data_IF_136884186011
#
_entry.id   IF_136884186011
#
_cell.length_a   1.000
_cell.length_b   1.000
_cell.length_c   1.000
_cell.angle_alpha   90.00
_cell.angle_beta   90.00
_cell.angle_gamma   90.00
#
_symmetry.space_group_name_H-M   'P 1'
#
loop_
_entity.id
_entity.type
_entity.pdbx_description
1 polymer ?
#
# COMPACT_ATOMS: atom_id res chain seq x y z
N UNK A 1 -82.84 -25.24 -8.22
CA UNK A 1 -82.03 -25.54 -6.74
C UNK A 1 -80.45 -24.97 -6.58
N UNK A 2 -80.26 -23.91 -7.65
CA UNK A 2 -79.08 -23.48 -7.66
C UNK A 2 -78.63 -22.36 -7.20
N UNK A 3 -79.80 -21.34 -6.58
CA UNK A 3 -79.71 -19.81 -6.45
C UNK A 3 -79.38 -19.80 -4.95
N UNK A 4 -79.60 -20.72 -4.17
CA UNK A 4 -79.05 -20.75 -2.63
C UNK A 4 -77.63 -20.97 -1.87
N UNK A 5 -77.15 -21.70 -2.78
CA UNK A 5 -75.59 -21.81 -2.63
C UNK A 5 -74.79 -20.42 -2.88
N UNK A 6 -75.20 -19.90 -3.34
CA UNK A 6 -74.43 -18.03 -4.26
C UNK A 6 -74.35 -17.30 -2.80
N UNK A 7 -75.43 -17.31 -2.23
CA UNK A 7 -75.67 -16.23 -0.66
C UNK A 7 -74.96 -16.56 0.19
N UNK A 8 -75.00 -17.71 0.70
CA UNK A 8 -74.04 -18.32 1.55
C UNK A 8 -72.69 -17.90 1.88
N UNK A 9 -72.16 -17.71 0.50
CA UNK A 9 -70.37 -17.58 0.30
C UNK A 9 -70.28 -15.96 0.44
N UNK A 10 -70.67 -15.36 -0.36
CA UNK A 10 -70.66 -14.20 0.13
C UNK A 10 -71.03 -13.32 1.20
N UNK A 11 -71.89 -13.46 1.98
CA UNK A 11 -71.80 -13.17 3.58
C UNK A 11 -70.83 -13.90 4.20
N UNK A 12 -70.11 -14.77 3.89
CA UNK A 12 -68.70 -15.53 4.72
C UNK A 12 -67.60 -14.69 4.54
N UNK A 13 -67.74 -13.94 3.40
CA UNK A 13 -66.44 -13.22 3.28
C UNK A 13 -66.70 -11.95 3.64
N UNK A 14 -67.50 -11.17 3.99
CA UNK A 14 -68.40 -9.78 4.59
C UNK A 14 -68.03 -9.82 5.60
N UNK A 15 -68.35 -10.91 6.58
CA UNK A 15 -68.28 -11.22 8.23
C UNK A 15 -66.85 -11.92 8.88
N UNK A 16 -66.06 -11.79 8.23
CA UNK A 16 -64.63 -12.28 8.64
C UNK A 16 -64.31 -11.47 9.69
N UNK A 17 -63.51 -11.76 11.31
CA UNK A 17 -63.24 -10.76 12.10
C UNK A 17 -61.87 -10.80 11.34
N UNK A 18 -61.52 -9.25 11.16
CA UNK A 18 -60.37 -8.86 10.75
C UNK A 18 -58.92 -9.59 11.67
N UNK A 19 -58.15 -10.29 11.14
CA UNK A 19 -57.00 -10.17 12.29
C UNK A 19 -56.10 -10.01 12.33
N UNK A 20 -55.93 -8.77 13.29
CA UNK A 20 -55.31 -8.24 13.49
C UNK A 20 -54.10 -8.20 13.95
N UNK A 21 -53.35 -8.59 13.30
CA UNK A 21 -52.06 -9.31 14.00
C UNK A 21 -51.41 -7.87 14.60
N UNK A 22 -51.51 -7.90 15.08
CA UNK A 22 -50.57 -6.91 16.31
C UNK A 22 -49.18 -7.35 16.87
N UNK A 23 -48.48 -6.44 16.66
CA UNK A 23 -47.11 -6.92 16.51
C UNK A 23 -46.82 -7.07 17.30
N UNK A 24 -46.20 -8.35 18.45
CA UNK A 24 -45.61 -8.33 19.55
C UNK A 24 -44.63 -7.49 19.84
N UNK A 25 -45.22 -6.87 20.84
CA UNK A 25 -44.41 -5.62 21.45
C UNK A 25 -42.84 -5.70 22.00
N UNK A 26 -42.68 -7.04 22.74
CA UNK A 26 -41.29 -7.41 23.31
C UNK A 26 -40.88 -8.57 22.05
N UNK A 27 -41.21 -8.89 20.92
CA UNK A 27 -40.44 -9.35 19.98
C UNK A 27 -39.90 -8.01 19.30
N UNK A 28 -40.31 -6.63 19.29
CA UNK A 28 -39.81 -5.98 18.55
C UNK A 28 -38.88 -5.39 19.13
N UNK A 29 -38.64 -5.28 20.66
CA UNK A 29 -38.29 -4.49 21.57
C UNK A 29 -36.73 -5.30 21.69
N UNK A 30 -37.05 -6.33 21.94
CA UNK A 30 -35.48 -7.31 21.71
C UNK A 30 -35.16 -7.72 20.56
N UNK A 31 -36.02 -7.39 19.09
CA UNK A 31 -34.73 -7.20 17.36
C UNK A 31 -34.51 -5.82 17.61
N UNK A 32 -34.94 -4.82 18.04
CA UNK A 32 -34.52 -3.39 17.99
C UNK A 32 -32.83 -3.47 19.13
N UNK A 33 -32.90 -4.14 19.99
CA UNK A 33 -31.64 -4.26 21.08
C UNK A 33 -30.78 -4.97 20.11
N UNK A 34 -31.23 -6.34 19.59
CA UNK A 34 -30.24 -7.07 18.93
C UNK A 34 -29.71 -6.63 17.71
N UNK A 35 -30.60 -5.55 17.13
CA UNK A 35 -29.95 -4.97 15.89
C UNK A 35 -28.77 -3.68 16.01
N UNK A 36 -29.08 -3.05 17.09
CA UNK A 36 -28.01 -2.61 17.85
C UNK A 36 -26.99 -3.12 18.34
N UNK A 37 -26.72 -4.49 18.60
CA UNK A 37 -25.72 -5.06 19.17
C UNK A 37 -25.24 -4.99 18.02
N UNK A 38 -25.66 -5.76 17.27
CA UNK A 38 -25.03 -6.05 15.63
C UNK A 38 -24.64 -5.37 15.07
N UNK A 39 -24.87 -4.11 14.94
CA UNK A 39 -24.75 -2.74 14.37
C UNK A 39 -23.64 -2.27 15.00
N UNK A 40 -23.57 -2.39 16.25
CA UNK A 40 -22.15 -1.79 17.05
C UNK A 40 -20.99 -2.77 16.83
N UNK A 41 -21.00 -4.12 16.47
CA UNK A 41 -19.75 -4.92 16.26
C UNK A 41 -19.50 -5.09 14.89
N UNK A 42 -20.32 -4.73 14.04
CA UNK A 42 -19.64 -4.76 12.46
C UNK A 42 -18.87 -2.92 12.74
N UNK A 43 -19.42 -1.87 12.93
CA UNK A 43 -18.39 -0.94 13.42
C UNK A 43 -17.33 -1.22 13.92
N UNK A 44 -17.22 -1.65 15.21
CA UNK A 44 -16.09 -2.18 16.11
C UNK A 44 -15.12 -2.98 14.97
N UNK A 45 -15.56 -3.74 13.64
CA UNK A 45 -15.19 -4.81 13.07
C UNK A 45 -14.47 -4.47 12.10
N UNK A 46 -15.20 -3.37 11.50
CA UNK A 46 -14.56 -2.10 10.21
C UNK A 46 -13.98 -1.12 11.26
N UNK A 47 -13.49 -0.70 12.34
CA UNK A 47 -12.39 0.19 13.12
C UNK A 47 -11.40 -0.87 13.07
N UNK A 48 -11.64 -2.10 13.89
CA UNK A 48 -10.37 -2.98 13.71
C UNK A 48 -10.08 -3.16 12.94
N UNK A 49 -10.72 -3.79 11.63
CA UNK A 49 -9.79 -4.15 10.18
C UNK A 49 -8.93 -2.44 9.26
N UNK A 50 -9.72 -1.35 9.64
CA UNK A 50 -8.82 -0.12 9.27
C UNK A 50 -7.82 -0.23 10.43
N UNK A 51 -7.45 0.08 11.84
CA UNK A 51 -6.80 0.25 12.68
C UNK A 51 -5.36 -1.21 12.12
N UNK A 52 -5.97 -2.60 11.99
CA UNK A 52 -4.76 -3.66 11.30
C UNK A 52 -4.02 -3.13 10.32
N UNK A 53 -5.11 -3.20 9.07
CA UNK A 53 -4.67 -2.12 8.07
C UNK A 53 -3.13 -1.11 8.12
N UNK A 54 -3.45 -0.16 8.69
CA UNK A 54 -2.71 1.02 8.91
C UNK A 54 -1.81 0.80 9.86
N UNK A 55 -1.96 0.38 11.22
CA UNK A 55 -0.72 0.23 12.09
C UNK A 55 -0.42 -1.26 12.42
N UNK A 56 -0.84 -2.70 12.16
CA UNK A 56 -0.56 -2.94 12.70
C UNK A 56 0.37 -4.26 11.63
N UNK A 57 -0.42 -4.36 10.20
CA UNK A 57 0.27 -4.80 9.33
C UNK A 57 1.70 -4.34 9.13
N UNK A 58 1.76 -3.46 8.91
CA UNK A 58 3.26 -2.16 8.60
C UNK A 58 4.45 -2.42 10.02
N UNK A 59 4.31 -2.59 11.05
CA UNK A 59 4.91 -3.01 11.80
C UNK A 59 5.51 -4.41 11.96
N UNK A 60 4.36 -5.37 11.83
CA UNK A 60 4.27 -6.55 11.37
C UNK A 60 5.75 -7.07 10.49
N UNK A 61 5.12 -5.88 9.30
CA UNK A 61 6.09 -6.24 8.25
C UNK A 61 7.00 -5.86 8.42
N UNK A 62 7.62 -4.76 9.04
CA UNK A 62 8.93 -4.08 9.16
C UNK A 62 9.68 -5.17 10.56
N UNK A 63 9.16 -5.85 11.43
CA UNK A 63 9.46 -6.35 12.60
C UNK A 63 10.22 -8.30 11.92
N UNK A 64 9.27 -8.06 11.19
CA UNK A 64 9.49 -9.66 10.07
C UNK A 64 10.76 -9.44 9.55
N UNK A 65 10.92 -7.97 8.15
CA UNK A 65 12.13 -7.82 7.61
C UNK A 65 13.29 -7.74 8.14
N UNK A 66 13.47 -7.57 9.35
CA UNK A 66 14.17 -7.43 10.21
C UNK A 66 14.61 -8.26 10.96
N UNK A 67 13.73 -9.16 11.53
CA UNK A 67 14.19 -10.78 11.49
C UNK A 67 14.33 -11.65 10.79
N UNK A 68 14.46 -11.38 9.20
CA UNK A 68 15.14 -11.73 8.02
C UNK A 68 16.04 -11.69 7.90
N UNK A 69 16.03 -10.20 8.18
CA UNK A 69 18.01 -9.27 8.25
C UNK A 69 19.16 -9.83 8.36
N UNK A 70 18.13 -10.04 10.04
CA UNK A 70 19.50 -10.78 11.32
C UNK A 70 19.82 -12.06 10.84
N UNK A 71 18.97 -12.26 10.43
CA UNK A 71 19.10 -13.98 10.20
C UNK A 71 20.62 -14.15 8.84
N UNK A 72 20.60 -13.10 7.96
CA UNK A 72 21.41 -13.16 7.05
C UNK A 72 22.61 -12.23 7.01
N UNK A 73 22.41 -11.34 8.08
CA UNK A 73 23.41 -10.41 8.51
C UNK A 73 24.86 -11.03 8.92
N UNK A 74 25.26 -11.84 9.44
CA UNK A 74 26.46 -12.57 9.49
C UNK A 74 27.15 -13.03 8.30
N UNK A 75 26.59 -13.46 7.20
CA UNK A 75 27.07 -14.12 6.00
C UNK A 75 26.98 -12.43 5.42
N UNK A 76 26.13 -11.51 5.13
CA UNK A 76 26.41 -10.31 4.48
C UNK A 76 27.57 -9.97 4.70
N UNK A 77 27.93 -9.22 6.23
CA UNK A 77 28.60 -8.77 6.88
C UNK A 77 30.00 -9.37 6.19
N UNK A 78 30.06 -11.06 6.62
CA UNK A 78 31.61 -11.37 5.82
C UNK A 78 31.46 -11.60 4.59
N UNK A 79 30.84 -11.29 3.50
CA UNK A 79 31.02 -10.67 2.20
C UNK A 79 31.40 -9.24 2.01
N UNK A 80 30.56 -8.70 2.90
CA UNK A 80 30.80 -7.39 2.50
C UNK A 80 32.55 -7.10 3.12
N UNK A 81 33.19 -7.56 4.47
CA UNK A 81 34.53 -7.65 4.21
C UNK A 81 35.52 -8.40 3.61
N UNK A 82 34.89 -8.94 3.07
CA UNK A 82 35.11 -9.67 1.51
C UNK A 82 35.55 -8.78 0.39
N UNK A 83 35.34 -7.65 0.57
CA UNK A 83 35.10 -6.82 -0.73
C UNK A 83 33.92 -6.69 -1.60
N UNK A 84 33.31 -7.21 -1.16
CA UNK A 84 31.78 -7.61 -2.32
C UNK A 84 30.82 -6.37 -2.06
N UNK A 85 30.77 -5.87 -3.40
CA UNK A 85 30.40 -4.39 -3.25
C UNK A 85 28.87 -3.96 -3.03
N UNK A 86 27.71 -5.27 -3.12
CA UNK A 86 26.39 -5.53 -3.12
C UNK A 86 26.30 -5.94 -1.91
N UNK A 87 27.39 -6.66 -1.06
CA UNK A 87 27.04 -7.13 0.25
C UNK A 87 27.26 -5.76 0.99
N UNK A 88 28.23 -4.80 0.63
CA UNK A 88 28.12 -3.72 1.89
C UNK A 88 27.31 -2.95 1.08
N UNK A 89 26.49 -2.81 -0.02
CA UNK A 89 25.61 -1.42 -0.09
C UNK A 89 24.53 -2.35 0.65
N UNK A 90 24.05 -3.72 0.80
CA UNK A 90 22.70 -4.08 1.51
C UNK A 90 23.40 -4.03 3.09
N UNK A 91 24.28 -4.11 3.51
CA UNK A 91 24.70 -3.57 4.99
C UNK A 91 24.33 -2.48 5.01
N UNK A 92 24.59 -1.23 4.37
CA UNK A 92 24.80 0.40 4.65
C UNK A 92 22.74 0.36 4.48
N UNK A 93 21.89 -0.13 3.31
CA UNK A 93 20.81 0.27 3.61
C UNK A 93 19.99 -0.36 5.21
N UNK A 94 20.25 -1.51 4.99
CA UNK A 94 19.63 -2.73 5.99
C UNK A 94 19.89 -1.64 7.51
N UNK A 95 21.28 -1.69 7.82
CA UNK A 95 21.85 -1.12 9.11
C UNK A 95 22.49 0.14 9.08
N UNK A 96 21.91 1.40 8.77
CA UNK A 96 22.60 2.57 8.00
C UNK A 96 23.04 3.37 9.56
N UNK A 97 22.96 2.69 10.73
CA UNK A 97 23.24 3.56 11.65
C UNK A 97 25.53 3.40 11.96
N UNK A 98 25.69 1.96 11.19
CA UNK A 98 26.36 1.14 12.08
C UNK A 98 27.46 0.64 10.30
N UNK A 99 26.58 0.94 9.24
CA UNK A 99 27.45 0.60 8.05
C UNK A 99 27.30 1.20 6.76
N UNK A 100 26.62 2.68 6.86
CA UNK A 100 26.65 3.66 5.95
C UNK A 100 27.92 3.93 5.55
N UNK A 101 28.70 3.98 6.06
CA UNK A 101 30.64 4.44 5.90
C UNK A 101 31.09 3.78 4.94
N UNK A 102 30.45 2.08 4.03
CA UNK A 102 30.79 1.79 3.50
C UNK A 102 30.66 2.33 2.20
N UNK A 103 29.35 2.68 2.37
CA UNK A 103 29.23 3.54 0.45
C UNK A 103 30.23 4.63 0.00
N UNK A 104 30.49 5.26 1.53
CA UNK A 104 31.85 5.88 0.81
C UNK A 104 32.57 5.32 0.34
N UNK A 105 33.24 4.05 0.36
CA UNK A 105 34.54 3.38 0.00
C UNK A 105 34.35 3.06 -1.39
N UNK A 106 33.12 2.84 -1.54
CA UNK A 106 32.45 2.31 -2.88
C UNK A 106 31.91 3.39 -3.78
N UNK A 107 31.55 4.61 -3.45
CA UNK A 107 31.59 5.68 -4.33
C UNK A 107 32.72 6.32 -4.55
N UNK A 108 33.97 5.84 -3.71
CA UNK A 108 35.71 6.58 -4.22
C UNK A 108 36.10 6.02 -5.21
N UNK A 109 35.41 4.16 -5.91
CA UNK A 109 35.49 3.90 -6.43
C UNK A 109 34.91 3.42 -7.96
N UNK A 110 33.91 4.70 -7.78
CA UNK A 110 32.49 5.10 -8.76
C UNK A 110 31.60 4.17 -8.85
N UNK A 111 31.34 3.23 -7.52
CA UNK A 111 29.80 2.22 -7.81
C UNK A 111 28.72 3.27 -7.92
N UNK A 112 28.25 2.91 -8.84
CA UNK A 112 27.02 3.73 -9.04
C UNK A 112 25.88 3.23 -8.66
N UNK A 113 26.00 2.15 -7.90
CA UNK A 113 24.81 1.24 -7.15
C UNK A 113 25.16 2.25 -5.58
N UNK A 114 26.58 2.16 -5.09
CA UNK A 114 26.58 2.89 -4.29
C UNK A 114 26.31 4.11 -3.75
N UNK A 115 26.36 5.21 -4.90
CA UNK A 115 26.01 6.16 -5.16
C UNK A 115 24.28 6.35 -5.28
N UNK A 116 23.18 5.09 -5.79
CA UNK A 116 22.10 5.12 -5.36
C UNK A 116 21.57 4.73 -4.42
N UNK A 117 22.36 3.87 -3.96
CA UNK A 117 22.29 3.46 -2.00
C UNK A 117 22.26 4.72 -1.01
N UNK A 118 23.39 5.57 -1.10
CA UNK A 118 23.34 6.83 -0.30
C UNK A 118 22.68 7.97 -0.65
N UNK A 119 22.22 8.02 -2.45
CA UNK A 119 20.97 9.14 -2.49
C UNK A 119 19.49 8.07 -1.62
N UNK A 120 19.23 7.00 -1.79
CA UNK A 120 18.20 6.68 -0.97
C UNK A 120 17.92 6.63 0.42
N UNK A 121 19.10 6.65 1.06
CA UNK A 121 19.24 7.01 2.30
C UNK A 121 19.09 8.73 2.74
N UNK A 122 19.83 9.44 1.76
CA UNK A 122 19.90 10.97 2.22
C UNK A 122 18.31 11.37 1.82
N UNK A 123 17.36 10.81 0.85
CA UNK A 123 16.25 11.04 0.50
C UNK A 123 15.47 12.30 0.95
N UNK A 124 14.81 11.51 2.48
CA UNK A 124 13.88 12.28 3.39
C UNK A 124 15.05 13.26 3.94
N UNK A 125 16.43 13.84 4.10
CA UNK A 125 17.01 14.22 5.41
C UNK A 125 17.60 15.52 4.46
N UNK A 126 18.16 15.19 3.37
CA UNK A 126 18.72 16.24 1.82
C UNK A 126 19.01 15.57 1.45
N UNK A 127 17.72 16.01 0.02
CA UNK A 127 17.25 15.27 -1.26
C UNK A 127 17.89 16.50 -2.10
N UNK A 128 18.89 17.45 -1.70
CA UNK A 128 19.86 18.32 -2.64
C UNK A 128 20.77 17.29 -3.16
N UNK A 129 21.74 16.65 -1.43
CA UNK A 129 23.09 16.24 -1.91
C UNK A 129 22.40 14.79 -2.61
N UNK A 130 21.10 14.29 -2.20
CA UNK A 130 20.51 12.66 -2.73
C UNK A 130 20.41 13.10 -4.73
N UNK A 131 19.99 13.99 -5.07
CA UNK A 131 19.93 14.31 -6.33
C UNK A 131 21.15 14.25 -7.00
N UNK A 132 22.16 14.86 -6.36
CA UNK A 132 23.80 15.12 -6.91
C UNK A 132 24.22 13.56 -6.90
N UNK A 133 23.89 12.98 -6.02
CA UNK A 133 24.53 11.20 -6.22
C UNK A 133 23.59 10.50 -7.56
N UNK A 134 22.15 10.80 -7.59
CA UNK A 134 21.57 10.22 -8.39
C UNK A 134 22.22 10.30 -9.97
N UNK A 135 22.92 11.96 -10.21
CA UNK A 135 23.04 12.51 -11.48
C UNK A 135 24.58 11.90 -11.62
N UNK A 136 25.21 11.72 -10.62
CA UNK A 136 26.30 11.09 -10.92
C UNK A 136 26.48 9.93 -10.67
N UNK A 137 25.47 8.98 -10.00
CA UNK A 137 25.22 7.10 -10.54
C UNK A 137 24.88 7.15 -12.19
N UNK A 138 24.40 8.26 -12.86
CA UNK A 138 23.83 8.45 -13.97
C UNK A 138 24.93 8.65 -14.99
N UNK A 139 25.54 9.63 -14.73
CA UNK A 139 27.16 9.38 -15.47
C UNK A 139 27.65 8.19 -15.42
N UNK A 140 27.44 7.66 -14.71
CA UNK A 140 28.60 6.06 -14.35
C UNK A 140 27.78 5.04 -15.41
N UNK A 141 26.44 5.05 -15.42
CA UNK A 141 25.44 4.59 -16.16
C UNK A 141 24.30 3.65 -15.59
N UNK A 142 24.61 4.34 -14.15
CA UNK A 142 23.36 3.04 -13.41
C UNK A 142 22.06 3.42 -14.09
N UNK A 143 21.17 1.83 -14.38
CA UNK A 143 19.96 2.26 -15.20
C UNK A 143 18.50 2.73 -14.43
N UNK A 144 19.08 2.60 -12.61
CA UNK A 144 17.37 3.51 -12.06
C UNK A 144 18.08 4.71 -12.26
N UNK A 145 18.73 5.20 -11.67
CA UNK A 145 19.66 6.40 -12.03
C UNK A 145 19.05 7.61 -13.37
N UNK A 146 19.04 6.63 -14.02
CA UNK A 146 18.86 7.39 -15.99
C UNK A 146 17.24 7.03 -15.71
N UNK A 147 16.56 5.79 -15.22
CA UNK A 147 15.16 5.82 -15.45
C UNK A 147 14.90 7.12 -14.52
N UNK A 148 15.39 7.31 -13.08
CA UNK A 148 14.92 8.87 -12.62
C UNK A 148 14.64 10.19 -13.15
N UNK A 149 15.97 10.20 -13.83
CA UNK A 149 16.65 11.56 -15.08
C UNK A 149 15.66 11.49 -16.01
N UNK A 150 15.50 10.53 -16.87
CA UNK A 150 14.64 10.41 -18.14
C UNK A 150 12.92 11.00 -17.65
N UNK A 151 12.55 10.03 -16.98
CA UNK A 151 11.19 10.55 -16.04
C UNK A 151 11.16 11.92 -16.09
N UNK A 152 11.84 12.45 -15.20
CA UNK A 152 12.03 13.83 -15.17
C UNK A 152 12.70 14.92 -15.72
N UNK A 153 13.09 14.57 -17.32
CA UNK A 153 13.24 15.33 -18.67
C UNK A 153 11.65 15.50 -18.91
N UNK A 154 11.46 16.91 -19.22
CA UNK A 154 10.35 17.67 -19.43
C UNK A 154 10.11 16.69 -21.02
N UNK A 155 8.85 15.66 -21.76
CA UNK A 155 9.37 15.51 -22.53
C UNK A 155 9.80 15.94 -23.84
N UNK A 156 10.57 16.57 -23.88
CA UNK A 156 11.37 17.52 -25.28
C UNK A 156 11.39 16.78 -26.62
N UNK A 157 10.31 15.93 -26.48
CA UNK A 157 10.10 15.62 -28.09
C UNK A 157 7.95 16.16 -28.31
N UNK A 158 8.16 17.04 -27.77
CA UNK A 158 6.32 17.56 -28.27
C UNK A 158 6.23 17.55 -29.56
N UNK A 159 5.24 16.75 -29.60
CA UNK A 159 5.04 16.51 -31.40
C UNK A 159 4.92 17.79 -32.12
N UNK A 160 4.76 18.95 -31.40
CA UNK A 160 4.84 20.11 -32.34
C UNK A 160 6.66 20.35 -32.33
N UNK A 161 7.84 20.03 -31.79
CA UNK A 161 8.76 20.24 -32.51
C UNK A 161 8.82 19.05 -33.71
N UNK A 162 9.04 17.94 -33.51
CA UNK A 162 8.59 17.41 -34.61
C UNK A 162 8.15 17.28 -36.22
N UNK A 163 6.33 18.17 -36.33
CA UNK A 163 6.22 18.54 -37.39
C UNK A 163 6.84 19.82 -37.87
N UNK A 164 7.99 20.72 -37.28
CA UNK A 164 8.21 21.67 -37.47
C UNK A 164 9.55 21.18 -38.22
N UNK A 165 9.88 20.41 -37.72
CA UNK A 165 11.40 19.88 -38.32
C UNK A 165 11.22 19.15 -39.46
N UNK A 166 10.57 17.91 -39.49
CA UNK A 166 10.46 17.05 -40.29
C UNK A 166 9.04 16.81 -41.53
N UNK A 167 8.30 17.63 -40.88
CA UNK A 167 6.75 17.70 -41.66
C UNK A 167 6.86 19.18 -42.61
N UNK A 168 7.37 20.03 -42.15
CA UNK A 168 7.08 21.66 -42.39
C UNK A 168 8.78 21.60 -43.53
N UNK A 169 8.71 20.94 -43.76
CA UNK A 169 10.56 21.19 -44.63
C UNK A 169 9.92 20.82 -45.70
#
# INVERSE_FOLDING_TARGET
MSELKNVENEEFWKNRPAFVMEPNPLKLDTLKKTGKKIGLFVVFALAFLFVMEEIVIPKLSKAQAQLNSDTIKPEMLKLADSGKPQAAIWMALNYPKTDAYRLDQLIAQKDSNAMMAKATLLWSTDPDSAKLYIKEAAAEGNPAAVNYLSEKKPNDIGFGRFIVEYVLK
#
